data_IF_856160826478
#
_entry.id   IF_856160826478
#
_cell.length_a   1.000
_cell.length_b   1.000
_cell.length_c   1.000
_cell.angle_alpha   90.00
_cell.angle_beta   90.00
_cell.angle_gamma   90.00
#
_symmetry.space_group_name_H-M   'P 1'
#
loop_
_entity.id
_entity.type
_entity.pdbx_description
1 polymer ?
#
# COMPACT_ATOMS: atom_id res chain seq x y z
N UNK A 1 0.69 -22.66 -21.69
CA UNK A 1 1.02 -21.28 -20.95
C UNK A 1 0.52 -20.77 -21.63
N UNK A 2 0.04 -19.37 -21.04
CA UNK A 2 -0.78 -18.28 -21.43
C UNK A 2 0.27 -17.78 -22.80
N UNK A 3 -0.51 -17.78 -24.06
CA UNK A 3 0.19 -17.10 -25.24
C UNK A 3 0.98 -15.36 -24.47
N UNK A 4 1.92 -14.97 -25.24
CA UNK A 4 2.64 -13.51 -24.91
C UNK A 4 1.89 -12.70 -24.89
N UNK A 5 0.59 -12.53 -25.37
CA UNK A 5 -0.42 -11.22 -25.69
C UNK A 5 -0.93 -11.52 -24.08
N UNK A 6 -1.06 -12.56 -23.60
CA UNK A 6 -2.10 -13.08 -22.92
C UNK A 6 -1.10 -12.92 -21.42
N UNK A 7 -0.06 -13.28 -21.13
CA UNK A 7 1.06 -12.72 -20.21
C UNK A 7 1.13 -10.99 -19.84
N UNK A 8 1.09 -10.29 -21.38
CA UNK A 8 1.49 -8.90 -21.29
C UNK A 8 -0.24 -8.41 -20.81
N UNK A 9 -1.29 -9.08 -21.28
CA UNK A 9 -2.77 -8.59 -21.03
C UNK A 9 -2.77 -8.62 -19.38
N UNK A 10 -1.94 -9.82 -18.65
CA UNK A 10 -2.02 -9.78 -17.19
C UNK A 10 -0.90 -8.50 -16.80
N UNK A 11 -0.25 -8.71 -16.99
CA UNK A 11 1.06 -7.42 -16.10
C UNK A 11 0.20 -6.33 -16.05
N UNK A 12 -0.22 -6.09 -17.28
CA UNK A 12 -1.17 -4.83 -17.80
C UNK A 12 -2.49 -4.35 -16.52
N UNK A 13 -3.02 -5.52 -16.85
CA UNK A 13 -4.05 -5.50 -15.36
C UNK A 13 -3.56 -5.49 -14.20
N UNK A 14 -2.94 -5.87 -13.99
CA UNK A 14 -2.53 -6.30 -12.65
C UNK A 14 -1.95 -4.47 -12.21
N UNK A 15 -0.53 -4.30 -13.17
CA UNK A 15 -0.07 -2.70 -13.20
C UNK A 15 -1.42 -1.83 -12.56
N UNK A 16 -2.08 -1.82 -13.85
CA UNK A 16 -3.37 -0.33 -13.22
C UNK A 16 -4.10 -0.74 -12.14
N UNK A 17 -4.27 -1.97 -11.63
CA UNK A 17 -5.42 -2.45 -10.65
C UNK A 17 -4.63 -2.01 -9.24
N UNK A 18 -2.93 -2.21 -9.42
CA UNK A 18 -2.02 -2.24 -8.67
C UNK A 18 -2.07 -0.29 -8.28
N UNK A 19 -1.84 0.22 -9.19
CA UNK A 19 -1.82 2.13 -9.55
C UNK A 19 -3.03 2.66 -8.11
N UNK A 20 -3.89 2.22 -9.09
CA UNK A 20 -5.62 2.35 -8.92
C UNK A 20 -6.08 2.22 -7.45
N UNK A 21 -5.35 1.01 -6.81
CA UNK A 21 -5.54 0.77 -5.77
C UNK A 21 -4.52 1.61 -4.12
N UNK A 22 -3.45 1.75 -5.41
CA UNK A 22 -2.49 2.87 -4.51
C UNK A 22 -2.85 4.29 -4.42
N UNK A 23 -3.52 4.63 -5.50
CA UNK A 23 -4.18 6.62 -5.60
C UNK A 23 -5.27 6.44 -4.68
N UNK A 24 -6.14 5.49 -5.04
CA UNK A 24 -7.48 5.19 -4.33
C UNK A 24 -7.17 5.41 -2.84
N UNK A 25 -6.02 4.87 -1.87
CA UNK A 25 -5.41 4.87 -0.60
C UNK A 25 -4.76 5.87 -0.49
N UNK A 26 -4.16 6.71 -0.84
CA UNK A 26 -3.13 7.80 -1.04
C UNK A 26 -4.06 8.91 -0.47
N UNK A 27 -5.22 8.84 -1.81
CA UNK A 27 -6.16 10.06 -1.69
C UNK A 27 -6.94 9.73 -0.11
N UNK A 28 -7.81 8.39 0.01
CA UNK A 28 -8.15 8.61 1.60
C UNK A 28 -7.06 9.08 2.85
N UNK A 29 -6.15 8.09 2.81
CA UNK A 29 -5.59 9.07 4.33
C UNK A 29 -4.83 10.97 4.10
N UNK A 30 -4.62 11.24 2.43
CA UNK A 30 -4.81 12.83 2.78
C UNK A 30 -5.97 13.24 2.99
N UNK A 31 -7.07 12.73 3.01
CA UNK A 31 -8.52 13.29 3.20
C UNK A 31 -8.98 13.11 4.89
N UNK A 32 -8.58 12.02 5.61
CA UNK A 32 -8.56 11.83 6.90
C UNK A 32 -7.27 12.70 7.11
N UNK A 33 -6.25 12.79 7.14
CA UNK A 33 -4.91 13.78 7.58
C UNK A 33 -5.51 15.25 7.23
N UNK A 34 -5.88 15.55 6.23
CA UNK A 34 -6.62 17.02 5.56
C UNK A 34 -7.65 17.29 6.99
N UNK A 35 -8.44 16.23 6.99
CA UNK A 35 -9.54 16.73 7.80
C UNK A 35 -10.04 17.11 9.54
N UNK A 36 -8.66 16.71 9.89
CA UNK A 36 -7.75 16.82 11.68
C UNK A 36 -8.00 18.31 11.71
N UNK A 37 -6.90 18.90 10.90
CA UNK A 37 -7.02 20.12 11.12
C UNK A 37 -6.41 21.51 9.84
N UNK A 38 -7.38 22.16 9.58
CA UNK A 38 -7.26 23.03 8.29
C UNK A 38 -6.31 24.19 7.94
N UNK A 39 -5.98 24.11 9.55
CA UNK A 39 -5.03 25.69 9.66
C UNK A 39 -3.31 25.17 9.69
N UNK A 40 -3.28 23.46 9.51
CA UNK A 40 -2.10 22.98 9.28
C UNK A 40 -1.91 22.24 8.15
N UNK A 41 -2.58 22.28 7.37
CA UNK A 41 -2.55 21.16 5.84
C UNK A 41 -1.02 21.16 5.37
N UNK A 42 -0.52 22.07 5.46
CA UNK A 42 1.03 22.35 4.60
C UNK A 42 1.72 21.74 5.70
N UNK A 43 2.18 21.41 6.66
CA UNK A 43 3.12 20.82 7.96
C UNK A 43 2.10 19.23 7.84
N UNK A 44 1.12 19.09 7.88
CA UNK A 44 0.55 17.33 7.54
C UNK A 44 0.73 16.75 6.22
N UNK A 45 0.58 17.55 5.23
CA UNK A 45 1.26 16.90 3.95
C UNK A 45 2.50 16.71 3.52
N UNK A 46 3.35 17.53 4.73
CA UNK A 46 4.78 17.39 4.57
C UNK A 46 5.18 15.91 5.13
N UNK A 47 4.46 16.07 6.48
CA UNK A 47 4.89 14.41 7.08
C UNK A 47 4.37 13.18 6.36
N UNK A 48 3.29 13.08 5.61
CA UNK A 48 2.59 12.17 4.91
C UNK A 48 3.65 11.85 3.68
N UNK A 49 4.30 12.32 3.17
CA UNK A 49 5.02 12.45 2.12
C UNK A 49 6.68 12.27 2.36
N UNK A 50 6.94 12.68 4.24
CA UNK A 50 7.81 12.31 4.16
C UNK A 50 7.96 10.98 4.62
N UNK A 51 6.86 10.28 5.53
CA UNK A 51 6.74 8.63 5.58
C UNK A 51 6.87 8.14 4.65
N UNK A 52 6.12 8.52 3.58
CA UNK A 52 5.93 7.64 2.05
C UNK A 52 7.37 7.20 1.47
N UNK A 53 8.06 8.89 0.97
CA UNK A 53 9.34 8.72 1.02
C UNK A 53 11.00 7.68 2.34
N UNK A 54 10.19 7.43 3.84
CA UNK A 54 11.11 6.58 4.35
C UNK A 54 10.60 5.23 3.51
N UNK A 55 9.59 5.07 3.72
CA UNK A 55 9.00 3.71 2.93
C UNK A 55 9.29 3.45 1.63
N UNK A 56 9.07 3.85 0.31
CA UNK A 56 10.47 3.87 -0.22
C UNK A 56 11.55 3.47 -0.54
N UNK A 57 12.37 4.22 0.72
CA UNK A 57 13.31 3.72 0.81
C UNK A 57 14.02 2.81 1.00
N UNK A 58 13.49 2.39 2.29
CA UNK A 58 13.14 0.84 3.00
C UNK A 58 13.20 0.29 2.11
N UNK A 59 12.03 -0.08 1.35
CA UNK A 59 11.22 -1.26 -0.03
C UNK A 59 12.37 -1.07 -1.37
N UNK A 60 13.17 0.44 -1.59
CA UNK A 60 14.50 0.03 -2.42
C UNK A 60 15.79 -0.81 -1.71
N UNK A 61 16.21 -0.37 -0.60
CA UNK A 61 17.19 -1.11 0.15
C UNK A 61 16.85 -3.01 -0.02
N UNK A 62 15.76 -3.22 0.94
CA UNK A 62 15.36 -3.96 0.78
C UNK A 62 15.17 -5.34 -0.24
N UNK A 63 14.22 -4.85 -1.62
CA UNK A 63 14.09 -5.24 -2.62
C UNK A 63 15.50 -5.70 -3.73
N UNK A 64 16.23 -4.73 -3.12
CA UNK A 64 17.74 -4.84 -3.50
C UNK A 64 19.20 -5.87 -3.00
N UNK A 65 18.58 -6.16 -2.10
CA UNK A 65 19.07 -6.67 -1.13
C UNK A 65 18.13 -8.02 -1.48
N UNK A 66 16.99 -8.38 -1.35
CA UNK A 66 16.46 -9.69 -1.27
C UNK A 66 16.51 -10.00 -3.47
N UNK A 67 16.45 -9.18 -3.84
CA UNK A 67 17.42 -9.60 -5.84
C UNK A 67 18.57 -10.23 -5.46
N UNK A 68 19.75 -9.44 -4.72
CA UNK A 68 21.04 -10.66 -4.88
C UNK A 68 20.78 -11.96 -4.53
N UNK A 69 19.92 -12.04 -3.18
CA UNK A 69 20.14 -13.28 -2.63
C UNK A 69 18.98 -14.43 -3.25
N UNK A 70 17.87 -13.76 -3.61
CA UNK A 70 16.83 -14.96 -3.68
C UNK A 70 16.07 -14.66 -5.27
N UNK A 71 16.86 -13.25 -6.03
CA UNK A 71 16.46 -12.90 -7.32
C UNK A 71 14.32 -12.57 -7.23
N UNK A 72 14.04 -12.57 -8.05
CA UNK A 72 12.66 -12.17 -8.54
C UNK A 72 11.97 -12.90 -8.25
N UNK A 73 11.96 -13.61 -7.65
CA UNK A 73 11.20 -14.41 -7.31
C UNK A 73 11.25 -14.34 -5.28
N UNK A 74 12.15 -13.61 -5.06
CA UNK A 74 12.36 -13.34 -3.34
C UNK A 74 11.69 -11.72 -3.51
N UNK A 75 11.57 -11.19 -4.48
CA UNK A 75 11.30 -9.23 -4.37
C UNK A 75 9.54 -10.02 -4.56
N UNK A 76 9.07 -10.95 -5.33
CA UNK A 76 7.90 -10.92 -5.31
C UNK A 76 6.65 -11.40 -4.04
N UNK A 77 7.65 -12.23 -3.40
CA UNK A 77 7.57 -12.85 -2.01
C UNK A 77 7.83 -11.31 -0.98
N UNK A 78 8.51 -10.99 -1.01
CA UNK A 78 8.17 -9.74 -0.12
C UNK A 78 7.09 -8.37 -0.38
N UNK A 79 7.02 -8.43 -1.84
CA UNK A 79 6.39 -7.43 -2.47
C UNK A 79 4.38 -8.43 -1.78
N UNK A 80 4.49 -9.14 -2.15
CA UNK A 80 3.55 -10.03 -1.32
C UNK A 80 3.05 -10.17 0.11
N UNK A 81 4.07 -10.22 0.79
CA UNK A 81 3.67 -10.03 2.70
C UNK A 81 3.73 -9.19 2.89
N UNK A 82 4.01 -7.95 2.09
CA UNK A 82 4.09 -6.46 2.29
C UNK A 82 2.45 -6.29 2.32
N UNK A 83 1.91 -6.46 0.91
CA UNK A 83 0.78 -6.64 0.85
C UNK A 83 -0.26 -7.32 1.86
N UNK A 84 0.10 -8.73 2.30
CA UNK A 84 -0.46 -9.60 2.64
C UNK A 84 -0.63 -8.77 4.52
N UNK A 85 0.13 -8.32 5.13
CA UNK A 85 0.45 -7.53 6.13
C UNK A 85 -0.58 -6.55 5.97
N UNK A 86 -0.28 -5.39 5.15
CA UNK A 86 -1.01 -4.06 5.00
C UNK A 86 -2.56 -4.58 4.58
N UNK A 87 -2.93 -5.89 3.93
CA UNK A 87 -4.92 -5.93 4.29
C UNK A 87 -5.00 -6.37 5.34
N UNK A 88 -4.43 -7.48 6.14
CA UNK A 88 -4.86 -7.81 7.67
C UNK A 88 -4.85 -6.71 8.34
N UNK A 89 -3.65 -6.25 8.84
CA UNK A 89 -4.18 -4.42 9.29
C UNK A 89 -5.47 -3.39 9.22
N UNK A 90 -5.94 -3.39 7.20
CA UNK A 90 -6.84 -3.07 7.27
C UNK A 90 -8.06 -3.70 7.56
N UNK A 91 -8.13 -5.35 7.77
CA UNK A 91 -9.37 -5.71 7.90
C UNK A 91 -9.56 -5.96 9.59
N UNK A 92 -8.72 -5.77 10.30
CA UNK A 92 -8.46 -6.24 11.73
C UNK A 92 -9.32 -4.63 11.98
N UNK A 93 -8.75 -3.59 11.56
CA UNK A 93 -8.89 -2.12 12.27
C UNK A 93 -10.67 -2.22 11.23
N UNK A 94 -10.96 -2.64 10.39
CA UNK A 94 -12.56 -2.78 9.99
C UNK A 94 -13.15 -3.18 11.02
N UNK A 95 -12.92 -4.51 11.38
CA UNK A 95 -13.79 -5.45 12.52
C UNK A 95 -13.77 -4.86 13.82
N UNK A 96 -12.72 -4.25 14.57
CA UNK A 96 -12.61 -2.99 15.09
C UNK A 96 -13.50 -2.27 15.63
N UNK A 97 -14.01 -1.78 14.54
CA UNK A 97 -14.82 -0.27 14.51
C UNK A 97 -16.67 -0.70 13.63
N UNK A 98 -15.70 -1.91 14.05
CA UNK A 98 -17.57 -2.12 13.54
C UNK A 98 -18.16 -3.18 15.13
N UNK A 99 -17.81 -3.67 15.59
CA UNK A 99 -17.69 -4.27 16.92
C UNK A 99 -17.93 -3.52 17.61
N UNK A 100 -17.36 -2.23 17.96
CA UNK A 100 -17.35 -0.64 18.65
C UNK A 100 -18.96 -0.34 18.23
N UNK A 101 -19.42 -0.16 16.94
CA UNK A 101 -20.19 0.44 16.62
C UNK A 101 -21.62 -0.27 17.27
N UNK A 102 -21.71 -1.71 17.04
CA UNK A 102 -22.43 -2.62 17.97
C UNK A 102 -22.50 -2.40 19.16
N UNK A 103 -21.26 -2.78 19.73
CA UNK A 103 -21.68 -2.01 21.60
C UNK A 103 -22.31 -0.72 21.75
N UNK A 104 -22.48 0.23 21.05
CA UNK A 104 -23.04 1.45 20.87
C UNK A 104 -24.77 1.64 21.13
N UNK A 105 -24.77 0.63 20.20
CA UNK A 105 -26.23 0.47 19.88
C UNK A 105 -27.05 -0.23 21.09
#
# INVERSE_FOLDING_TARGET
>A
ALGIHGQLILIALSAVGFDLGLQSSLVAHQNLVYSLEPQARGRLNALLFTVIFIGMALGSALGSNIYTLAGWSGVVALATLCGAIALAIRVIESARVLSAQAESV
#
